data_IF_216375632354
#
_entry.id   IF_216375632354
#
_cell.length_a   1.000
_cell.length_b   1.000
_cell.length_c   1.000
_cell.angle_alpha   90.00
_cell.angle_beta   90.00
_cell.angle_gamma   90.00
#
_symmetry.space_group_name_H-M   'P 1'
#
loop_
_entity.id
_entity.type
_entity.pdbx_description
1 polymer ?
#
# COMPACT_ATOMS: atom_id res chain seq x y z
N UNK A 1 -36.59 20.87 -35.28
CA UNK A 1 -35.49 22.62 -35.51
C UNK A 1 -35.07 23.20 -34.44
N UNK A 2 -33.57 22.90 -34.64
CA UNK A 2 -32.30 22.81 -33.15
C UNK A 2 -31.56 21.69 -33.44
N UNK A 3 -31.07 21.44 -34.37
CA UNK A 3 -29.44 21.66 -34.76
C UNK A 3 -28.39 21.76 -33.52
N UNK A 4 -27.65 20.51 -33.55
CA UNK A 4 -26.65 20.68 -34.11
C UNK A 4 -25.83 21.11 -32.79
N UNK A 5 -24.52 19.83 -32.32
CA UNK A 5 -23.57 19.06 -32.87
C UNK A 5 -22.35 19.39 -31.98
N UNK A 6 -21.67 17.74 -31.88
CA UNK A 6 -20.10 17.72 -31.61
C UNK A 6 -19.67 18.60 -30.68
N UNK A 7 -18.63 18.06 -29.89
CA UNK A 7 -17.16 18.07 -29.91
C UNK A 7 -16.52 17.12 -28.94
N UNK A 8 -15.91 15.90 -29.36
CA UNK A 8 -15.03 15.25 -28.41
C UNK A 8 -13.63 15.47 -28.26
N UNK A 9 -12.99 16.43 -27.37
CA UNK A 9 -11.78 16.48 -27.73
C UNK A 9 -10.51 15.64 -26.54
N UNK A 10 -10.37 14.62 -27.57
CA UNK A 10 -9.03 13.96 -27.61
C UNK A 10 -7.57 14.91 -27.81
N UNK A 11 -6.98 14.59 -26.27
CA UNK A 11 -5.43 15.56 -26.84
C UNK A 11 -4.56 14.62 -26.32
N UNK A 12 -4.14 14.12 -27.42
CA UNK A 12 -3.05 12.88 -27.50
C UNK A 12 -1.63 13.83 -27.73
N UNK A 13 -0.36 13.94 -27.03
CA UNK A 13 0.81 14.69 -27.29
C UNK A 13 2.03 13.91 -27.89
N UNK A 14 1.89 13.81 -29.09
CA UNK A 14 3.15 12.92 -29.25
C UNK A 14 4.22 13.64 -30.67
N UNK A 15 5.26 13.50 -30.01
CA UNK A 15 6.29 14.05 -31.35
C UNK A 15 6.72 14.94 -31.77
N UNK A 16 8.12 15.53 -31.19
CA UNK A 16 8.60 16.38 -33.01
C UNK A 16 10.11 16.87 -32.64
N UNK A 17 10.92 15.81 -33.62
CA UNK A 17 12.16 16.28 -34.02
C UNK A 17 12.96 17.75 -34.80
N UNK A 18 13.93 18.08 -34.65
CA UNK A 18 15.22 17.77 -35.54
C UNK A 18 16.22 18.82 -35.29
N UNK A 19 16.95 18.15 -35.80
CA UNK A 19 18.55 18.68 -36.30
C UNK A 19 19.42 19.95 -35.70
N UNK A 20 20.55 20.13 -35.53
CA UNK A 20 21.73 20.88 -36.04
C UNK A 20 23.05 20.30 -35.20
N UNK A 21 23.54 20.27 -36.55
CA UNK A 21 25.38 19.74 -36.38
C UNK A 21 26.42 20.34 -35.58
N UNK A 22 27.23 19.54 -35.45
CA UNK A 22 28.48 20.16 -35.51
C UNK A 22 29.70 21.02 -34.61
N UNK A 23 30.39 20.65 -33.96
CA UNK A 23 32.10 21.57 -33.93
C UNK A 23 32.89 20.04 -33.29
N UNK A 24 33.54 19.33 -34.24
CA UNK A 24 34.74 18.98 -34.52
C UNK A 24 35.76 18.83 -32.81
N UNK A 25 35.97 17.08 -33.23
CA UNK A 25 37.62 16.81 -33.12
C UNK A 25 37.92 17.13 -31.58
N UNK A 26 38.53 16.45 -30.85
CA UNK A 26 39.68 16.59 -30.12
C UNK A 26 40.08 15.00 -29.82
N UNK A 27 40.70 14.28 -30.17
CA UNK A 27 41.89 13.24 -29.53
C UNK A 27 41.85 12.96 -27.97
N UNK A 28 41.41 11.83 -27.59
CA UNK A 28 42.44 11.71 -26.42
C UNK A 28 42.02 10.66 -25.93
N UNK A 29 42.52 9.55 -26.24
CA UNK A 29 42.12 8.36 -25.81
C UNK A 29 42.45 8.31 -24.65
N UNK A 30 41.59 8.32 -23.77
CA UNK A 30 41.72 7.50 -22.26
C UNK A 30 41.70 6.36 -21.85
N UNK A 31 43.38 6.34 -21.22
CA UNK A 31 43.85 5.09 -20.83
C UNK A 31 43.01 4.21 -20.20
N UNK A 32 42.27 3.01 -20.48
CA UNK A 32 41.92 2.27 -19.76
C UNK A 32 43.11 1.82 -18.88
N UNK A 33 42.59 2.44 -17.61
CA UNK A 33 43.39 1.71 -16.54
C UNK A 33 42.96 0.37 -15.84
N UNK A 34 43.76 -0.68 -15.56
CA UNK A 34 43.70 -1.69 -15.53
C UNK A 34 42.63 -2.07 -14.11
N UNK A 35 41.78 -2.99 -13.88
CA UNK A 35 40.99 -3.13 -12.78
C UNK A 35 42.26 -3.70 -11.67
N UNK A 36 41.98 -2.65 -10.50
CA UNK A 36 43.09 -2.97 -9.55
C UNK A 36 42.37 -4.50 -8.81
N UNK A 37 43.58 -5.47 -8.63
CA UNK A 37 43.60 -6.27 -7.75
C UNK A 37 43.22 -6.49 -6.63
N UNK A 38 41.49 -6.74 -5.98
CA UNK A 38 40.87 -6.62 -4.74
C UNK A 38 41.70 -7.25 -4.32
N UNK A 39 42.26 -7.10 -3.05
CA UNK A 39 42.37 -7.97 -1.92
C UNK A 39 41.74 -9.38 -1.45
N UNK A 40 41.65 -10.33 -1.10
CA UNK A 40 41.12 -11.41 -0.96
C UNK A 40 39.83 -10.94 0.73
N UNK A 41 38.80 -11.01 0.87
CA UNK A 41 38.49 -10.81 1.99
C UNK A 41 39.05 -11.26 3.46
N UNK A 42 39.68 -10.36 4.25
CA UNK A 42 39.92 -11.29 5.82
C UNK A 42 38.98 -12.75 6.02
N UNK A 43 39.43 -13.25 6.74
CA UNK A 43 38.24 -14.66 7.24
C UNK A 43 38.15 -14.06 8.38
N UNK A 44 36.76 -13.83 8.43
CA UNK A 44 36.09 -13.28 10.30
C UNK A 44 35.65 -14.73 10.46
N UNK A 45 36.51 -14.63 11.75
CA UNK A 45 36.04 -16.32 12.68
C UNK A 45 34.40 -16.42 12.61
N UNK A 46 33.91 -17.35 12.98
CA UNK A 46 32.77 -17.70 13.36
C UNK A 46 32.39 -17.34 14.45
N UNK A 47 31.08 -16.59 14.40
CA UNK A 47 30.35 -15.98 15.53
C UNK A 47 29.93 -17.37 16.49
N UNK A 48 30.38 -16.88 18.15
CA UNK A 48 30.04 -17.90 19.23
C UNK A 48 28.87 -18.25 19.40
N UNK A 49 28.07 -19.48 19.04
CA UNK A 49 27.33 -20.01 19.27
C UNK A 49 26.42 -18.99 20.84
N UNK A 50 25.54 -18.33 20.69
CA UNK A 50 24.80 -18.34 21.54
C UNK A 50 23.61 -19.33 21.63
N UNK A 51 23.70 -19.11 23.50
CA UNK A 51 22.63 -20.55 23.18
C UNK A 51 20.88 -20.36 22.91
N UNK A 52 20.33 -20.73 22.80
CA UNK A 52 18.60 -20.39 22.13
C UNK A 52 18.32 -20.04 23.36
N UNK A 53 17.56 -19.17 23.14
CA UNK A 53 16.60 -18.46 24.35
C UNK A 53 15.50 -19.19 24.56
N UNK A 54 15.30 -19.25 26.27
CA UNK A 54 14.36 -20.30 26.71
C UNK A 54 13.05 -19.57 26.24
N UNK A 55 12.12 -21.07 25.88
CA UNK A 55 10.80 -21.38 25.17
C UNK A 55 9.86 -20.19 26.54
N UNK A 56 9.88 -18.75 26.09
CA UNK A 56 8.95 -18.26 26.71
C UNK A 56 7.37 -18.88 26.38
N UNK A 57 6.79 -19.10 27.53
CA UNK A 57 5.57 -19.64 27.01
C UNK A 57 4.50 -18.40 26.72
N UNK A 58 3.99 -18.73 25.53
CA UNK A 58 3.20 -17.98 24.91
C UNK A 58 2.44 -17.32 26.13
N UNK A 59 2.07 -15.75 25.45
CA UNK A 59 0.82 -15.72 26.57
C UNK A 59 -0.24 -16.35 26.18
N UNK A 60 -1.26 -16.44 27.81
CA UNK A 60 -2.30 -17.12 27.36
C UNK A 60 -3.33 -16.06 26.47
N UNK A 61 -4.27 -16.42 26.08
CA UNK A 61 -4.83 -15.76 24.84
C UNK A 61 -5.36 -14.92 26.13
N UNK A 62 -5.48 -13.20 25.91
CA UNK A 62 -5.79 -12.11 26.45
C UNK A 62 -7.47 -12.30 26.01
N UNK A 63 -7.89 -12.46 27.42
CA UNK A 63 -9.27 -12.26 27.34
C UNK A 63 -10.47 -11.05 26.26
N UNK A 64 -10.94 -11.78 25.57
CA UNK A 64 -11.45 -10.76 24.08
C UNK A 64 -12.37 -9.87 25.47
N UNK A 65 -12.19 -9.04 25.35
CA UNK A 65 -13.45 -7.91 25.94
C UNK A 65 -14.75 -8.11 26.06
N UNK A 66 -15.32 -8.86 26.85
CA UNK A 66 -17.03 -8.87 27.10
C UNK A 66 -17.45 -7.61 25.87
N UNK A 67 -18.85 -8.28 25.46
CA UNK A 67 -19.63 -6.92 24.47
C UNK A 67 -20.52 -5.64 25.59
N UNK A 68 -19.55 -5.68 26.90
CA UNK A 68 -19.46 -3.95 27.58
C UNK A 68 -18.32 -3.93 27.81
N UNK A 69 -17.16 -4.16 27.36
CA UNK A 69 -16.16 -3.51 27.16
C UNK A 69 -15.88 -2.39 26.22
N UNK A 70 -17.09 -3.63 24.62
CA UNK A 70 -16.18 -2.40 23.41
C UNK A 70 -17.20 -1.16 24.11
N UNK A 71 -16.87 0.28 23.58
CA UNK A 71 -18.09 1.59 23.99
C UNK A 71 -19.20 1.34 23.08
N UNK A 72 -19.73 0.19 23.09
CA UNK A 72 -21.37 -0.39 22.33
C UNK A 72 -22.04 0.38 22.96
N UNK A 73 -22.37 1.58 23.88
CA UNK A 73 -23.47 1.98 24.17
C UNK A 73 -24.12 3.28 22.92
N UNK A 74 -23.20 3.02 21.80
CA UNK A 74 -23.91 4.13 20.99
C UNK A 74 -23.52 5.69 21.14
N UNK A 75 -22.47 5.68 21.46
CA UNK A 75 -21.69 6.84 22.15
C UNK A 75 -21.03 7.98 21.14
N UNK A 76 -20.45 6.42 20.59
CA UNK A 76 -19.15 7.04 19.25
C UNK A 76 -20.18 7.25 17.91
N UNK A 77 -21.26 6.68 17.74
CA UNK A 77 -22.07 6.55 16.65
C UNK A 77 -21.83 4.96 16.08
N UNK A 78 -23.16 4.51 15.61
CA UNK A 78 -23.55 3.30 14.77
C UNK A 78 -23.01 3.30 13.12
N UNK A 79 -22.71 2.40 12.92
CA UNK A 79 -22.55 1.90 11.19
C UNK A 79 -23.49 0.68 10.97
N UNK A 80 -24.47 1.25 10.02
CA UNK A 80 -26.00 0.52 10.07
C UNK A 80 -25.73 -0.65 8.71
N UNK A 81 -25.40 -1.54 8.74
CA UNK A 81 -25.32 -2.45 7.42
C UNK A 81 -26.62 -3.44 7.33
N UNK A 82 -27.33 -2.54 6.31
CA UNK A 82 -28.70 -3.35 5.84
C UNK A 82 -29.41 -4.81 5.17
N UNK A 83 -29.83 -5.25 5.12
CA UNK A 83 -30.28 -6.67 4.93
C UNK A 83 -29.68 -7.03 3.75
N UNK A 84 -28.75 -7.62 3.41
CA UNK A 84 -27.99 -7.86 2.09
C UNK A 84 -27.22 -7.51 1.36
N UNK A 85 -26.90 -6.04 2.28
CA UNK A 85 -26.19 -4.81 2.27
C UNK A 85 -24.27 -5.64 2.98
N UNK A 86 -23.18 -5.04 1.72
CA UNK A 86 -21.93 -5.87 2.43
C UNK A 86 -21.91 -4.74 3.44
N UNK A 87 -20.54 -5.59 4.37
CA UNK A 87 -19.71 -4.73 5.24
C UNK A 87 -18.54 -3.97 4.62
N UNK A 88 -18.55 -3.14 4.33
CA UNK A 88 -17.02 -2.64 4.14
C UNK A 88 -15.93 -2.43 4.73
N UNK A 89 -14.80 -2.91 4.61
CA UNK A 89 -13.56 -2.64 5.46
C UNK A 89 -12.48 -2.05 3.96
N UNK A 90 -12.62 -0.69 4.11
CA UNK A 90 -11.40 -0.44 3.23
C UNK A 90 -9.64 -0.79 3.39
N UNK A 91 -9.14 -0.97 2.43
CA UNK A 91 -7.52 -1.26 2.40
C UNK A 91 -7.10 0.11 2.26
N UNK A 92 -6.18 0.81 2.84
CA UNK A 92 -5.06 1.50 2.41
C UNK A 92 -3.79 1.43 2.73
N UNK A 93 -2.82 1.42 1.91
CA UNK A 93 -1.61 1.05 1.72
C UNK A 93 -1.03 1.83 0.63
N UNK A 94 0.54 1.81 0.22
CA UNK A 94 1.34 2.51 -0.24
C UNK A 94 1.38 1.19 -1.87
N UNK A 95 0.53 1.49 -2.78
CA UNK A 95 0.48 0.10 -3.65
C UNK A 95 0.91 0.93 -5.52
N UNK A 96 1.23 2.36 -5.02
CA UNK A 96 1.68 2.67 -6.44
C UNK A 96 3.46 3.41 -6.26
N UNK A 97 4.02 3.53 -7.39
CA UNK A 97 5.35 4.34 -6.58
C UNK A 97 6.20 2.73 -6.27
N UNK A 98 7.41 3.83 -5.83
CA UNK A 98 9.03 2.96 -5.91
C UNK A 98 8.68 2.01 -4.72
N UNK A 99 7.54 2.20 -3.60
CA UNK A 99 7.59 1.60 -2.02
C UNK A 99 6.35 0.63 -2.29
N UNK A 100 5.54 0.32 -3.52
CA UNK A 100 4.24 -0.33 -3.77
C UNK A 100 4.78 -1.62 -2.96
N UNK A 101 5.78 -2.10 -3.30
CA UNK A 101 6.53 -3.77 -2.86
C UNK A 101 5.94 -3.61 -1.24
N UNK A 102 5.71 -2.90 -0.49
CA UNK A 102 4.98 -2.46 1.12
C UNK A 102 3.87 -2.82 0.52
N UNK A 103 3.33 -2.15 0.20
CA UNK A 103 1.79 -2.31 0.39
C UNK A 103 0.86 -3.54 -0.73
N UNK A 104 1.15 -4.17 -1.46
CA UNK A 104 0.59 -4.83 -2.28
C UNK A 104 0.62 -6.35 -1.60
N UNK A 105 1.61 -6.63 -0.63
CA UNK A 105 1.40 -7.97 0.15
C UNK A 105 0.65 -7.43 1.13
N UNK A 106 0.31 -6.48 1.50
CA UNK A 106 -0.42 -6.02 2.70
C UNK A 106 -1.60 -5.66 2.09
N UNK A 107 -2.38 -5.56 1.15
CA UNK A 107 -3.34 -5.50 0.86
C UNK A 107 -4.25 -7.02 -0.25
N UNK A 108 -3.32 -7.71 -0.22
CA UNK A 108 -3.53 -9.01 -0.44
C UNK A 108 -3.62 -10.08 0.41
N UNK A 109 -2.97 -9.47 1.10
CA UNK A 109 -3.45 -10.41 2.94
C UNK A 109 -4.70 -9.73 3.77
N UNK A 110 -5.14 -9.01 3.20
CA UNK A 110 -6.67 -8.44 3.44
C UNK A 110 -7.59 -9.09 2.92
N UNK A 111 -7.69 -8.99 1.53
CA UNK A 111 -8.51 -9.84 0.63
C UNK A 111 -7.93 -11.19 0.82
N UNK A 112 -6.64 -11.96 1.28
CA UNK A 112 -7.00 -13.22 1.71
C UNK A 112 -7.61 -13.43 2.59
N UNK A 113 -7.70 -12.39 3.99
CA UNK A 113 -8.32 -12.70 5.25
C UNK A 113 -9.97 -12.15 5.43
N UNK A 114 -10.17 -11.57 4.56
CA UNK A 114 -11.77 -11.22 3.76
C UNK A 114 -12.05 -12.67 3.54
N UNK A 115 -11.76 -13.15 2.09
CA UNK A 115 -11.98 -14.40 1.69
C UNK A 115 -11.95 -15.87 2.91
N UNK A 116 -11.10 -15.68 3.71
CA UNK A 116 -10.50 -17.00 4.80
C UNK A 116 -11.76 -16.59 6.00
N UNK A 117 -11.98 -15.77 6.10
CA UNK A 117 -13.14 -15.49 7.45
C UNK A 117 -14.79 -15.21 6.93
N UNK A 118 -14.90 -14.91 5.64
CA UNK A 118 -16.32 -15.20 4.89
C UNK A 118 -17.32 -13.83 5.35
N UNK A 119 -18.54 -14.59 5.60
CA UNK A 119 -19.33 -13.41 5.62
C UNK A 119 -19.28 -12.94 7.39
N UNK A 120 -19.74 -11.93 8.00
CA UNK A 120 -19.83 -11.27 9.17
C UNK A 120 -21.42 -11.18 9.74
N UNK A 121 -22.01 -11.46 10.54
CA UNK A 121 -23.20 -11.63 10.92
C UNK A 121 -24.09 -12.16 9.62
N UNK A 122 -23.93 -12.87 8.74
CA UNK A 122 -24.47 -13.32 7.55
C UNK A 122 -24.73 -12.04 5.97
N UNK A 123 -23.87 -10.92 6.61
CA UNK A 123 -23.14 -9.83 5.54
C UNK A 123 -21.95 -10.58 4.56
N UNK A 124 -22.05 -10.01 3.25
CA UNK A 124 -20.51 -10.50 2.60
C UNK A 124 -19.68 -8.97 3.16
N UNK A 125 -18.44 -9.43 3.05
CA UNK A 125 -17.15 -8.22 3.71
C UNK A 125 -16.57 -7.89 2.42
N UNK A 126 -16.27 -6.86 2.19
CA UNK A 126 -15.60 -6.39 0.97
C UNK A 126 -14.71 -5.48 1.51
N UNK A 127 -13.23 -4.94 0.52
CA UNK A 127 -12.61 -3.86 0.36
C UNK A 127 -13.04 -2.75 -0.20
N UNK A 128 -13.48 -3.52 -1.58
CA UNK A 128 -13.64 -2.08 -2.52
C UNK A 128 -12.47 -2.01 -3.32
N UNK A 129 -12.41 -1.14 -3.75
CA UNK A 129 -10.66 -0.27 -4.44
C UNK A 129 -9.69 -0.18 -3.42
N UNK A 130 -8.72 -0.85 -3.04
CA UNK A 130 -7.56 -0.48 -2.63
C UNK A 130 -7.32 1.15 -2.71
N UNK A 131 -7.37 1.51 -1.56
CA UNK A 131 -7.01 3.20 -1.58
C UNK A 131 -5.24 3.28 -1.82
N UNK A 132 -5.00 4.64 -2.12
CA UNK A 132 -3.56 4.54 -1.88
C UNK A 132 -2.76 5.58 -1.70
N UNK A 133 -1.97 5.85 0.00
CA UNK A 133 -1.64 6.14 0.31
C UNK A 133 -0.63 6.78 0.20
N UNK A 134 0.41 6.61 -1.08
CA UNK A 134 1.37 7.00 -1.92
C UNK A 134 2.86 7.08 -0.93
N UNK A 135 3.14 6.61 0.35
CA UNK A 135 3.82 6.11 1.46
C UNK A 135 4.28 7.76 1.44
N UNK A 136 3.15 8.48 1.71
CA UNK A 136 3.12 10.22 2.43
C UNK A 136 1.87 10.53 3.02
N UNK A 137 1.77 11.72 3.65
CA UNK A 137 1.10 12.83 4.61
C UNK A 137 -0.09 13.22 3.98
N UNK A 138 0.05 13.85 2.83
CA UNK A 138 -0.89 13.76 1.64
C UNK A 138 -1.82 12.93 1.62
N UNK A 139 -1.01 11.91 1.42
CA UNK A 139 -2.15 10.62 0.25
C UNK A 139 -2.85 10.06 1.40
N UNK A 140 -1.94 9.88 2.79
CA UNK A 140 -2.28 8.81 3.67
C UNK A 140 -3.66 10.00 4.21
N UNK A 141 -3.61 11.59 3.96
CA UNK A 141 -4.77 11.95 4.58
C UNK A 141 -5.99 11.92 2.99
N UNK A 142 -5.54 12.06 1.80
CA UNK A 142 -6.78 11.70 1.00
C UNK A 142 -7.32 10.79 0.99
N UNK A 143 -6.50 9.56 1.10
CA UNK A 143 -7.37 8.17 1.34
C UNK A 143 -7.91 7.89 2.43
N UNK A 144 -7.78 8.76 3.84
CA UNK A 144 -8.61 8.65 5.02
C UNK A 144 -9.96 9.81 5.04
N UNK A 145 -9.74 10.70 4.10
CA UNK A 145 -11.09 11.67 3.68
C UNK A 145 -11.83 10.54 3.06
N UNK A 146 -11.31 9.87 1.96
CA UNK A 146 -12.32 8.86 0.98
C UNK A 146 -12.78 8.03 1.56
N UNK A 147 -12.21 7.53 2.95
CA UNK A 147 -12.97 6.35 4.01
C UNK A 147 -14.49 6.77 4.66
N UNK A 148 -13.65 8.19 5.64
CA UNK A 148 -14.72 9.14 6.21
C UNK A 148 -15.81 9.57 6.08
N UNK A 149 -15.57 9.52 4.37
CA UNK A 149 -16.77 10.33 3.59
C UNK A 149 -18.22 9.19 3.04
N UNK A 150 -17.81 8.11 3.01
CA UNK A 150 -18.25 7.12 2.92
C UNK A 150 -18.89 6.40 4.30
N UNK A 151 -20.28 6.93 4.83
CA UNK A 151 -20.97 6.36 6.24
C UNK A 151 -21.19 4.34 6.00
N UNK A 152 -20.76 3.70 5.12
CA UNK A 152 -21.42 2.65 5.20
C UNK A 152 -19.67 1.69 5.59
N UNK A 153 -18.31 2.94 5.53
CA UNK A 153 -17.27 2.41 5.69
C UNK A 153 -17.21 2.01 7.15
N UNK A 154 -17.28 0.87 7.78
CA UNK A 154 -17.05 0.30 9.02
C UNK A 154 -15.85 0.73 9.54
N UNK A 155 -14.60 0.54 9.08
CA UNK A 155 -13.29 0.90 9.12
C UNK A 155 -12.12 0.89 7.65
N UNK A 156 -11.15 0.95 8.00
CA UNK A 156 -9.45 1.23 7.59
C UNK A 156 -8.63 -0.10 7.88
N UNK A 157 -8.24 -0.76 7.27
CA UNK A 157 -6.86 -1.43 7.27
C UNK A 157 -5.37 -0.86 6.63
N UNK A 158 -4.90 -0.03 7.54
CA UNK A 158 -3.61 0.67 6.80
C UNK A 158 -2.96 1.36 8.32
N UNK A 159 -2.21 2.61 7.28
CA UNK A 159 -1.16 2.15 6.83
C UNK A 159 -0.39 1.21 6.50
N UNK A 160 0.67 1.11 5.63
CA UNK A 160 2.16 0.51 5.44
C UNK A 160 3.13 1.74 5.40
N UNK A 161 2.74 3.04 5.13
CA UNK A 161 3.86 3.64 5.98
C UNK A 161 3.21 4.64 7.21
N UNK A 162 3.80 5.11 7.98
CA UNK A 162 3.53 6.10 9.27
C UNK A 162 3.20 6.91 9.09
N UNK A 163 2.89 7.99 7.68
CA UNK A 163 2.32 9.27 8.14
C UNK A 163 2.89 10.38 8.45
#
# INVERSE_FOLDING_TARGET
MIALGLAFTLIAAACGSDDGDSSSSGSAAATTAAPATTAAPATTAAPATTAAPATTVAPEPEEVGTESDHLGDGSLGEVRVGSGEEIQIRSLNAISGDVAFLGIPNQRGVELAVRDYGQIGGHDVTIGTGLDDLCSADGGQAAAQTIVADDDVVGGIGTSCSG
#
